data_IF_193779031389
#
_entry.id   IF_193779031389
#
_cell.length_a   1.000
_cell.length_b   1.000
_cell.length_c   1.000
_cell.angle_alpha   90.00
_cell.angle_beta   90.00
_cell.angle_gamma   90.00
#
_symmetry.space_group_name_H-M   'P 1'
#
loop_
_entity.id
_entity.type
_entity.pdbx_description
1 polymer ?
#
# COMPACT_ATOMS: atom_id res chain seq x y z
N UNK A 1 3.63 -39.35 4.26
CA UNK A 1 4.60 -39.48 5.57
C UNK A 1 6.03 -40.06 4.94
N UNK A 2 7.01 -39.32 4.58
CA UNK A 2 8.37 -40.18 5.48
C UNK A 2 9.69 -39.65 5.01
N UNK A 3 10.44 -39.38 6.02
CA UNK A 3 11.53 -39.35 5.69
C UNK A 3 12.33 -40.83 5.83
N UNK A 4 12.89 -41.25 4.80
CA UNK A 4 13.56 -42.56 4.84
C UNK A 4 14.66 -42.80 5.25
N UNK A 5 15.14 -42.18 6.91
CA UNK A 5 16.24 -41.98 7.59
C UNK A 5 15.86 -43.00 8.80
N UNK A 6 16.99 -44.00 9.32
CA UNK A 6 16.95 -44.64 10.55
C UNK A 6 16.95 -44.38 12.24
N UNK A 7 16.82 -43.10 12.14
CA UNK A 7 16.84 -42.21 13.02
C UNK A 7 15.30 -41.79 13.62
N UNK A 8 14.43 -42.17 14.57
CA UNK A 8 13.14 -42.17 14.96
C UNK A 8 12.89 -40.22 14.65
N UNK A 9 12.13 -40.42 13.45
CA UNK A 9 11.34 -39.09 12.91
C UNK A 9 10.82 -38.51 14.81
N UNK A 10 11.49 -37.10 15.21
CA UNK A 10 10.31 -36.53 16.05
C UNK A 10 9.35 -35.64 15.20
N UNK A 11 8.23 -36.35 15.84
CA UNK A 11 6.92 -35.58 15.05
C UNK A 11 6.67 -34.43 15.93
N UNK A 12 5.84 -33.69 15.12
CA UNK A 12 5.60 -31.91 15.51
C UNK A 12 4.02 -32.39 15.96
N UNK A 13 3.94 -32.11 17.16
CA UNK A 13 3.04 -31.91 17.79
C UNK A 13 1.51 -30.74 17.33
N UNK A 14 2.33 -30.12 16.09
CA UNK A 14 1.22 -29.15 15.67
C UNK A 14 0.51 -29.70 14.49
N UNK A 15 -0.82 -29.11 14.91
CA UNK A 15 -2.16 -30.61 13.41
C UNK A 15 -2.23 -29.06 12.73
N UNK A 16 -3.06 -30.09 11.58
CA UNK A 16 -2.99 -29.01 10.28
C UNK A 16 -4.73 -29.18 9.98
N UNK A 17 -5.58 -28.36 9.58
CA UNK A 17 -6.53 -28.79 9.15
C UNK A 17 -6.72 -29.99 8.12
N UNK A 18 -8.12 -31.18 8.90
CA UNK A 18 -7.99 -31.98 7.88
C UNK A 18 -8.99 -32.19 6.33
N UNK A 19 -9.85 -30.88 6.66
CA UNK A 19 -10.08 -30.63 5.13
C UNK A 19 -9.30 -29.10 4.51
N UNK A 20 -9.48 -28.89 3.37
CA UNK A 20 -9.51 -27.32 2.74
C UNK A 20 -10.10 -26.33 3.27
N UNK A 21 -9.05 -25.37 3.99
CA UNK A 21 -9.85 -23.86 4.72
C UNK A 21 -10.47 -23.03 3.55
N UNK A 22 -11.15 -21.91 4.07
CA UNK A 22 -12.11 -21.53 3.51
C UNK A 22 -11.04 -20.52 2.01
N UNK A 23 -11.65 -20.71 0.83
CA UNK A 23 -11.21 -19.80 -0.44
C UNK A 23 -10.21 -18.31 0.00
N UNK A 24 -9.18 -18.03 -0.38
CA UNK A 24 -8.37 -17.07 -0.40
C UNK A 24 -7.88 -16.94 1.20
N UNK A 25 -7.45 -17.90 1.95
CA UNK A 25 -7.49 -17.72 3.54
C UNK A 25 -5.88 -18.36 3.11
N UNK A 26 -5.15 -17.60 4.60
CA UNK A 26 -3.62 -18.53 4.49
C UNK A 26 -3.90 -19.27 6.04
N UNK A 27 -2.68 -20.41 6.11
CA UNK A 27 -2.25 -21.34 7.15
C UNK A 27 -1.20 -20.29 8.02
N UNK A 28 -1.78 -20.17 9.25
CA UNK A 28 -1.20 -19.11 9.99
C UNK A 28 -0.80 -20.17 11.18
N UNK A 29 0.04 -20.38 12.01
CA UNK A 29 0.61 -20.87 13.58
C UNK A 29 -0.36 -19.54 14.54
N UNK A 30 -1.06 -20.86 15.39
CA UNK A 30 -1.74 -19.99 16.38
C UNK A 30 -0.88 -19.93 17.99
N UNK A 31 0.36 -20.47 17.53
CA UNK A 31 1.09 -21.33 18.99
C UNK A 31 1.01 -22.59 19.26
N UNK A 32 -0.08 -23.27 18.82
CA UNK A 32 -0.25 -24.87 19.00
C UNK A 32 -0.72 -25.61 17.94
N UNK A 33 -1.37 -24.97 16.66
CA UNK A 33 -1.26 -25.81 15.56
C UNK A 33 -1.52 -24.83 14.65
N UNK A 34 -1.93 -25.15 13.48
CA UNK A 34 -1.71 -24.42 12.33
C UNK A 34 -3.16 -24.19 11.45
N UNK A 35 -3.78 -22.99 11.77
CA UNK A 35 -4.98 -22.68 11.65
C UNK A 35 -4.95 -21.05 10.99
N UNK A 36 -6.11 -21.60 9.87
CA UNK A 36 -6.44 -20.69 8.80
C UNK A 36 -6.71 -18.99 9.37
N UNK A 37 -6.14 -18.28 8.46
CA UNK A 37 -6.51 -16.58 8.63
C UNK A 37 -8.69 -16.36 8.26
N UNK A 38 -8.51 -15.38 9.02
CA UNK A 38 -10.08 -14.90 8.94
C UNK A 38 -10.25 -13.69 7.49
N UNK A 39 -8.74 -13.17 7.48
CA UNK A 39 -8.35 -12.54 6.06
C UNK A 39 -8.31 -13.03 5.11
N UNK A 40 -8.85 -12.77 3.49
CA UNK A 40 -8.97 -13.37 2.52
C UNK A 40 -8.05 -12.36 2.13
N UNK A 41 -7.18 -13.62 0.99
CA UNK A 41 -6.03 -12.80 -0.09
C UNK A 41 -6.49 -12.76 -1.76
N UNK A 42 -6.16 -12.02 -2.27
CA UNK A 42 -6.48 -12.63 -3.73
C UNK A 42 -5.66 -13.46 -4.28
N UNK A 43 -6.55 -14.34 -5.34
CA UNK A 43 -6.04 -15.35 -6.04
C UNK A 43 -4.33 -15.58 -6.83
N UNK A 44 -4.27 -13.74 -7.20
CA UNK A 44 -3.34 -13.47 -8.37
C UNK A 44 -3.10 -12.23 -8.35
N UNK A 45 -2.19 -11.34 -7.63
CA UNK A 45 -1.74 -9.91 -7.73
C UNK A 45 -1.42 -9.23 -8.95
N UNK A 46 -1.58 -8.17 -9.40
CA UNK A 46 -0.75 -7.64 -10.51
C UNK A 46 0.06 -6.96 -10.43
N UNK A 47 1.19 -6.81 -11.35
CA UNK A 47 2.76 -6.14 -11.63
C UNK A 47 2.48 -5.04 -10.53
N UNK A 48 3.42 -4.11 -10.16
CA UNK A 48 3.47 -3.01 -9.51
C UNK A 48 2.64 -2.22 -8.72
N UNK A 49 1.21 -3.19 -7.92
CA UNK A 49 0.49 -3.34 -7.59
C UNK A 49 0.83 -3.05 -5.31
N UNK A 50 0.39 -2.43 -4.84
CA UNK A 50 0.17 -2.50 -3.12
C UNK A 50 -0.59 -3.34 -2.82
N UNK A 51 -0.77 -4.50 -1.67
CA UNK A 51 -1.51 -5.07 -0.79
C UNK A 51 -2.15 -3.82 -0.09
N UNK A 52 -3.14 -3.84 0.26
CA UNK A 52 -4.00 -3.31 1.74
C UNK A 52 -5.23 -4.10 2.33
N UNK A 53 -5.59 -3.68 3.38
CA UNK A 53 -7.11 -3.65 3.55
C UNK A 53 -8.22 -3.10 3.31
N UNK A 54 -8.52 -3.66 1.99
CA UNK A 54 -9.43 -2.97 1.45
C UNK A 54 -11.36 -3.45 1.92
N UNK A 55 -10.91 -4.05 3.08
CA UNK A 55 -12.16 -4.45 3.86
C UNK A 55 -12.08 -4.80 5.01
N UNK A 56 -12.77 -5.01 6.13
CA UNK A 56 -13.00 -5.73 7.07
C UNK A 56 -12.77 -7.58 6.61
N UNK A 57 -11.68 -7.67 7.21
CA UNK A 57 -11.36 -9.30 6.79
C UNK A 57 -10.35 -9.14 5.07
N UNK A 58 -10.16 -8.05 4.44
CA UNK A 58 -10.40 -8.38 3.10
C UNK A 58 -8.89 -8.01 2.52
N UNK A 59 -7.73 -8.48 1.32
CA UNK A 59 -6.82 -7.86 1.50
C UNK A 59 -7.31 -7.56 0.17
N UNK A 60 -7.13 -6.63 -0.54
CA UNK A 60 -6.85 -5.34 -2.23
C UNK A 60 -5.69 -4.90 -2.44
N UNK A 61 -5.64 -4.67 -3.63
CA UNK A 61 -4.57 -4.00 -4.25
C UNK A 61 -5.55 -2.73 -4.48
N UNK A 62 -4.45 -1.54 -4.31
CA UNK A 62 -3.95 -0.09 -4.81
C UNK A 62 -3.19 -0.18 -6.17
N UNK A 63 -4.12 0.72 -7.12
CA UNK A 63 -3.79 1.10 -7.95
C UNK A 63 -2.49 1.35 -8.51
N UNK A 64 -1.47 0.92 -9.47
CA UNK A 64 -0.28 2.10 -9.32
C UNK A 64 -0.82 3.08 -10.60
N UNK A 65 0.28 4.12 -10.31
CA UNK A 65 -0.13 5.50 -10.95
C UNK A 65 1.86 5.57 -10.98
N UNK A 66 2.18 5.86 -12.41
CA UNK A 66 3.66 6.12 -12.60
C UNK A 66 3.97 7.58 -11.52
N UNK A 67 5.08 7.75 -11.18
CA UNK A 67 5.68 8.97 -10.51
C UNK A 67 4.66 9.91 -9.90
N UNK A 68 3.89 8.62 -9.09
CA UNK A 68 2.65 9.40 -7.87
C UNK A 68 3.48 9.00 -6.83
N UNK A 69 2.60 10.02 -5.46
CA UNK A 69 2.40 9.88 -4.48
C UNK A 69 1.50 8.85 -3.50
N UNK A 70 2.58 8.02 -2.66
CA UNK A 70 0.94 7.68 -1.80
C UNK A 70 0.36 8.44 -0.90
N UNK A 71 -0.81 8.38 -0.86
CA UNK A 71 -2.00 9.54 0.41
C UNK A 71 -2.87 8.33 0.86
N UNK A 72 -3.68 9.00 1.90
CA UNK A 72 -4.82 8.56 2.30
C UNK A 72 -6.00 9.55 2.21
N UNK A 73 -7.02 9.04 1.86
CA UNK A 73 -8.07 9.53 1.59
C UNK A 73 -8.90 10.69 2.97
N UNK A 74 -9.66 10.96 2.38
CA UNK A 74 -10.02 11.61 4.12
C UNK A 74 -10.75 11.04 4.73
N UNK A 75 -11.47 9.85 3.91
CA UNK A 75 -12.45 8.76 4.83
C UNK A 75 -11.19 7.63 5.17
N UNK A 76 -10.27 7.47 5.00
CA UNK A 76 -8.25 6.77 5.40
C UNK A 76 -8.32 6.10 4.30
N UNK A 77 -8.94 5.95 3.36
CA UNK A 77 -8.45 5.19 2.10
C UNK A 77 -7.22 4.99 1.43
N UNK A 78 -6.16 4.31 1.80
CA UNK A 78 -5.40 4.33 1.03
C UNK A 78 -5.31 4.93 -0.84
N UNK A 79 -4.10 5.69 -1.76
CA UNK A 79 -4.46 5.74 -2.73
C UNK A 79 -3.21 6.23 -3.42
N UNK A 80 -2.91 6.08 -4.84
CA UNK A 80 -1.80 6.48 -5.06
C UNK A 80 -2.31 8.29 -6.13
N UNK A 81 -2.09 8.97 -5.71
CA UNK A 81 -1.93 10.22 -6.48
C UNK A 81 -1.50 10.29 -7.98
N UNK A 82 -2.39 10.62 -8.91
CA UNK A 82 -1.65 11.04 -10.12
C UNK A 82 0.42 11.68 -10.37
N UNK A 83 0.32 11.68 -11.79
CA UNK A 83 2.18 11.74 -12.54
C UNK A 83 1.92 13.13 -11.92
N UNK A 84 2.72 14.12 -11.00
CA UNK A 84 3.22 15.28 -10.59
C UNK A 84 3.37 16.27 -12.12
N UNK A 85 2.80 17.44 -12.49
CA UNK A 85 3.70 18.12 -13.48
C UNK A 85 4.81 19.20 -12.27
N UNK A 86 5.82 19.71 -13.01
CA UNK A 86 7.06 20.65 -12.95
C UNK A 86 5.80 21.69 -12.06
N UNK A 87 6.33 22.15 -11.20
CA UNK A 87 5.89 22.92 -9.35
C UNK A 87 5.17 22.82 -8.93
N UNK A 88 4.05 21.76 -9.06
CA UNK A 88 3.28 20.64 -8.45
C UNK A 88 4.15 20.40 -7.26
N UNK A 89 3.32 20.24 -6.12
CA UNK A 89 3.83 19.73 -4.76
C UNK A 89 2.52 19.35 -4.06
N UNK A 90 2.01 17.61 -3.04
CA UNK A 90 1.52 17.69 -2.54
C UNK A 90 1.05 18.30 -1.45
N UNK A 91 -0.16 19.62 -1.50
CA UNK A 91 -0.92 20.13 -0.39
C UNK A 91 -2.14 19.23 0.54
N UNK A 92 -1.92 19.44 1.70
CA UNK A 92 -3.17 19.33 2.85
C UNK A 92 -4.89 19.94 2.37
N UNK A 93 -5.53 19.35 2.14
CA UNK A 93 -6.90 20.04 1.69
C UNK A 93 -8.00 19.66 3.09
N UNK A 94 -8.33 20.67 3.89
CA UNK A 94 -8.88 20.36 4.84
C UNK A 94 -9.94 19.71 4.75
N UNK A 95 -10.41 18.37 5.62
CA UNK A 95 -12.24 18.04 5.23
C UNK A 95 -11.73 17.15 3.77
N UNK A 96 -11.03 16.99 2.76
CA UNK A 96 -10.41 16.24 1.64
C UNK A 96 -9.40 15.73 1.70
N UNK A 97 -8.91 14.93 0.86
CA UNK A 97 -7.50 14.29 0.00
C UNK A 97 -7.30 15.34 0.09
N UNK A 98 -5.59 15.56 0.26
CA UNK A 98 -4.54 16.06 -0.30
C UNK A 98 -4.67 15.86 -1.83
N UNK A 99 -4.43 17.30 -2.20
CA UNK A 99 -3.85 17.09 -3.96
C UNK A 99 -2.48 17.73 -4.20
N UNK A 100 -2.35 17.90 -5.90
CA UNK A 100 -1.44 17.95 -6.43
C UNK A 100 -1.56 19.37 -6.79
N UNK A 101 -0.73 20.33 -6.54
CA UNK A 101 -1.24 21.82 -6.31
C UNK A 101 0.10 22.78 -7.04
N UNK A 102 0.02 23.28 -7.79
CA UNK A 102 1.37 24.31 -8.62
C UNK A 102 1.75 25.06 -7.56
N UNK A 103 2.39 25.55 -6.99
CA UNK A 103 3.36 26.92 -5.93
C UNK A 103 3.15 27.56 -7.34
N UNK A 104 2.61 28.89 -6.63
CA UNK A 104 2.24 30.50 -7.27
C UNK A 104 3.08 31.52 -6.26
N UNK A 105 3.36 32.22 -6.88
CA UNK A 105 4.29 33.35 -6.20
C UNK A 105 3.06 34.30 -6.06
N UNK A 106 3.70 35.81 -5.51
CA UNK A 106 2.21 36.57 -4.82
C UNK A 106 3.35 37.81 -5.48
N UNK A 107 2.28 38.38 -6.22
CA UNK A 107 2.22 39.58 -7.11
C UNK A 107 3.27 40.61 -6.52
N UNK A 108 4.53 41.21 -6.64
CA UNK A 108 5.11 42.22 -5.95
C UNK A 108 5.82 41.90 -4.83
N UNK A 109 5.62 40.05 -3.98
CA UNK A 109 6.34 40.50 -3.44
C UNK A 109 7.23 38.75 -3.72
N UNK A 110 6.53 37.54 -4.23
CA UNK A 110 7.35 36.25 -4.42
C UNK A 110 7.40 35.89 -5.63
N UNK A 111 8.06 35.89 -6.34
CA UNK A 111 8.61 34.96 -7.81
C UNK A 111 8.85 33.96 -7.34
N UNK A 112 7.71 33.05 -7.99
CA UNK A 112 7.96 31.55 -8.62
C UNK A 112 8.40 31.17 -9.61
N UNK A 113 9.15 30.67 -10.03
CA UNK A 113 9.81 29.78 -11.42
C UNK A 113 9.63 28.49 -11.46
N UNK A 114 8.68 27.71 -11.81
CA UNK A 114 8.51 26.53 -11.57
C UNK A 114 9.47 25.58 -12.98
N UNK A 115 10.33 24.93 -12.28
CA UNK A 115 10.98 23.86 -13.78
C UNK A 115 10.76 22.67 -13.30
N UNK A 116 11.35 21.57 -14.36
CA UNK A 116 11.45 19.86 -14.26
C UNK A 116 12.87 19.85 -13.12
N UNK A 117 11.90 19.12 -12.32
CA UNK A 117 12.61 19.00 -11.12
C UNK A 117 13.63 20.07 -10.18
N UNK A 118 12.85 20.75 -10.29
CA UNK A 118 12.90 22.55 -9.46
C UNK A 118 11.81 23.16 -8.89
N UNK A 119 12.04 24.32 -8.32
CA UNK A 119 11.47 25.55 -7.98
C UNK A 119 12.09 26.55 -7.32
N UNK A 120 12.49 27.53 -7.63
CA UNK A 120 12.97 28.99 -7.66
C UNK A 120 11.90 29.57 -6.85
N UNK A 121 12.47 30.06 -5.77
CA UNK A 121 11.74 31.21 -5.11
C UNK A 121 12.82 32.59 -5.10
N UNK A 122 12.52 34.14 -5.60
CA UNK A 122 12.89 35.09 -5.12
C UNK A 122 12.28 36.29 -5.13
N UNK A 123 12.81 37.29 -4.36
CA UNK A 123 11.83 38.78 -4.37
C UNK A 123 12.16 39.48 -5.43
N UNK A 124 10.93 40.20 -5.58
CA UNK A 124 11.05 40.76 -7.07
C UNK A 124 12.15 41.58 -7.41
N UNK A 125 12.42 41.67 -8.59
CA UNK A 125 13.39 42.33 -8.95
C UNK A 125 12.75 43.92 -9.42
#
# INVERSE_FOLDING_TARGET
>A
LRSGASSAPSWSTATYPATATGTGTILRADGTNWTATTATYPTTTTINRILYSSAADVIGEITTANSGVLVTSSSGVPSILGSMTNGQIVIGSTGATPVLSTLTGTTDQITVTNAAGSITLSTPQ
#
